data_IF_534382075592
#
_entry.id   IF_534382075592
#
_cell.length_a   1.000
_cell.length_b   1.000
_cell.length_c   1.000
_cell.angle_alpha   90.00
_cell.angle_beta   90.00
_cell.angle_gamma   90.00
#
_symmetry.space_group_name_H-M   'P 1'
#
loop_
_entity.id
_entity.type
_entity.pdbx_description
1 polymer ?
#
# COMPACT_ATOMS: atom_id res chain seq x y z
N UNK A 1 11.44 -26.51 34.15
CA UNK A 1 11.65 -26.67 32.63
C UNK A 1 11.46 -25.47 31.81
N UNK A 2 12.18 -24.99 31.40
CA UNK A 2 12.56 -23.81 30.28
C UNK A 2 11.28 -24.08 29.62
N UNK A 3 10.64 -23.18 29.12
CA UNK A 3 9.77 -23.20 27.99
C UNK A 3 10.63 -22.43 27.12
N UNK A 4 11.02 -22.29 26.34
CA UNK A 4 11.86 -21.68 25.13
C UNK A 4 10.25 -21.16 24.36
N UNK A 5 10.12 -19.35 24.73
CA UNK A 5 9.07 -18.89 23.66
C UNK A 5 10.29 -18.79 22.32
N UNK A 6 9.71 -19.31 21.65
CA UNK A 6 9.91 -19.59 20.60
C UNK A 6 8.44 -18.06 19.70
N UNK A 7 8.98 -17.17 19.91
CA UNK A 7 8.26 -16.17 19.14
C UNK A 7 8.27 -16.23 17.81
N UNK A 8 8.01 -17.23 17.13
CA UNK A 8 7.76 -16.62 15.76
C UNK A 8 7.46 -15.43 15.35
N UNK A 9 7.68 -14.95 14.74
CA UNK A 9 7.52 -13.73 14.56
C UNK A 9 7.36 -14.05 13.00
N UNK A 10 6.15 -14.94 12.58
CA UNK A 10 5.59 -14.76 11.19
C UNK A 10 4.92 -13.32 10.69
N UNK A 11 5.63 -12.62 11.28
CA UNK A 11 5.76 -11.03 10.73
C UNK A 11 6.17 -11.49 9.02
N UNK A 12 4.63 -10.73 8.48
CA UNK A 12 5.21 -10.70 6.71
C UNK A 12 6.26 -10.68 6.66
N UNK A 13 6.98 -11.71 6.00
CA UNK A 13 8.28 -11.24 5.55
C UNK A 13 8.53 -10.38 4.07
N UNK A 14 8.35 -9.35 4.41
CA UNK A 14 8.77 -8.33 3.95
C UNK A 14 9.89 -8.40 4.48
N UNK A 15 11.10 -8.96 3.61
CA UNK A 15 12.32 -8.85 3.17
C UNK A 15 12.57 -7.51 4.30
N UNK A 16 12.53 -7.52 5.77
CA UNK A 16 12.90 -6.17 6.21
C UNK A 16 14.23 -6.04 5.93
N UNK A 17 15.32 -5.67 5.30
CA UNK A 17 16.46 -5.11 5.34
C UNK A 17 17.14 -4.88 6.69
N UNK A 18 17.86 -5.45 7.74
CA UNK A 18 17.76 -5.10 9.12
C UNK A 18 19.10 -4.08 8.81
N UNK A 19 18.44 -2.83 9.13
CA UNK A 19 18.85 -1.41 8.87
C UNK A 19 20.34 -1.76 9.51
N UNK A 20 20.99 -1.20 9.51
CA UNK A 20 22.80 -1.49 9.81
C UNK A 20 22.98 -0.06 10.79
N UNK A 21 22.92 -0.22 12.22
CA UNK A 21 23.48 0.53 13.31
C UNK A 21 24.63 1.53 12.83
N UNK A 22 25.06 2.38 12.46
CA UNK A 22 26.12 2.72 12.28
C UNK A 22 26.12 3.76 13.57
N UNK A 23 25.91 4.16 14.86
CA UNK A 23 26.29 4.38 15.85
C UNK A 23 25.21 4.20 17.38
N UNK A 24 25.47 3.68 18.12
CA UNK A 24 24.68 3.55 19.27
C UNK A 24 25.42 3.72 20.50
N UNK A 25 25.09 4.79 21.05
CA UNK A 25 25.93 5.45 22.23
C UNK A 25 25.45 6.83 22.71
N UNK A 26 25.67 6.95 23.53
CA UNK A 26 24.58 8.14 24.50
C UNK A 26 23.31 8.15 24.87
N UNK A 27 22.66 7.06 24.80
CA UNK A 27 21.00 7.04 24.18
C UNK A 27 20.62 7.48 23.03
N UNK A 28 21.43 7.94 22.02
CA UNK A 28 20.76 7.82 20.59
C UNK A 28 21.74 6.66 19.83
N UNK A 29 20.78 6.49 18.64
CA UNK A 29 20.89 5.11 17.69
C UNK A 29 20.49 5.81 16.32
N UNK A 30 21.63 5.34 15.76
CA UNK A 30 21.29 5.87 14.48
C UNK A 30 21.57 4.75 13.02
N UNK A 31 20.51 4.54 12.78
CA UNK A 31 20.48 3.13 11.26
C UNK A 31 20.07 3.62 10.27
N UNK A 32 20.94 3.00 9.20
CA UNK A 32 20.94 3.08 7.97
C UNK A 32 20.63 1.75 7.19
N UNK A 33 19.09 1.84 6.56
CA UNK A 33 18.39 0.72 5.23
C UNK A 33 18.23 1.24 4.55
N UNK A 34 18.35 0.43 3.30
CA UNK A 34 17.96 0.72 1.71
C UNK A 34 18.34 -0.67 1.47
N UNK A 35 17.62 -0.52 0.00
CA UNK A 35 17.99 -1.64 -1.37
C UNK A 35 17.80 -0.57 -2.60
N UNK A 36 18.41 -2.06 -3.39
CA UNK A 36 18.46 -1.62 -4.56
C UNK A 36 17.24 -3.02 -5.18
N UNK A 37 16.76 -1.96 -6.09
CA UNK A 37 15.42 -3.07 -6.53
C UNK A 37 15.32 -2.83 -8.31
N UNK A 38 15.61 -4.07 -9.22
CA UNK A 38 15.61 -4.33 -10.43
C UNK A 38 14.38 -4.79 -10.59
N UNK A 39 13.89 -4.73 -12.05
CA UNK A 39 12.91 -5.47 -12.69
C UNK A 39 12.94 -5.07 -14.71
N UNK A 40 13.28 -6.57 -14.86
CA UNK A 40 12.91 -6.81 -16.20
C UNK A 40 11.38 -6.83 -16.64
N UNK A 41 10.80 -6.78 -17.36
CA UNK A 41 9.44 -6.78 -17.41
C UNK A 41 9.11 -6.50 -18.89
N UNK A 42 7.68 -7.11 -19.15
CA UNK A 42 7.11 -7.25 -20.15
C UNK A 42 5.47 -6.43 -19.82
N UNK A 43 5.04 -5.35 -20.16
CA UNK A 43 3.25 -4.64 -19.86
C UNK A 43 3.13 -3.97 -20.29
N UNK A 44 1.90 -4.47 -20.81
CA UNK A 44 0.69 -3.97 -21.82
C UNK A 44 -0.72 -3.53 -21.26
N UNK A 45 -1.22 -2.34 -22.06
CA UNK A 45 -2.31 -2.16 -21.70
C UNK A 45 -3.38 -2.17 -23.28
N UNK A 46 -4.34 -3.18 -23.32
CA UNK A 46 -5.35 -3.00 -24.40
C UNK A 46 -6.37 -2.55 -24.30
N UNK A 47 -6.65 -1.22 -24.55
CA UNK A 47 -7.80 -0.64 -24.91
C UNK A 47 -8.88 -1.53 -25.86
N UNK A 48 -10.30 -1.85 -25.67
CA UNK A 48 -11.02 -2.07 -26.39
C UNK A 48 -12.57 -1.06 -26.17
N UNK A 49 -12.82 -0.45 -27.07
CA UNK A 49 -14.17 0.24 -27.30
C UNK A 49 -15.28 -0.60 -27.70
N UNK A 50 -16.67 0.25 -27.30
CA UNK A 50 -17.99 -0.37 -27.56
C UNK A 50 -18.43 -0.90 -28.61
N UNK A 51 -17.83 -0.43 -30.13
CA UNK A 51 -18.00 -0.93 -31.40
C UNK A 51 -16.84 -2.22 -31.81
N UNK A 52 -16.11 -2.46 -31.01
CA UNK A 52 -14.89 -3.43 -30.80
C UNK A 52 -13.76 -3.11 -31.28
N UNK A 53 -13.67 -2.09 -31.38
CA UNK A 53 -11.82 -1.43 -32.26
C UNK A 53 -11.11 -1.25 -30.92
N UNK A 54 -9.88 -2.05 -31.39
CA UNK A 54 -9.29 -2.73 -30.22
C UNK A 54 -7.30 -1.44 -30.59
N UNK A 55 -7.14 -0.94 -29.73
CA UNK A 55 -5.58 -0.46 -29.47
C UNK A 55 -5.05 -1.12 -28.62
N UNK A 56 -3.37 -1.26 -28.66
CA UNK A 56 -2.92 -2.28 -27.62
C UNK A 56 -1.44 -1.48 -27.70
N UNK A 57 -1.13 -1.14 -26.79
CA UNK A 57 0.70 -0.64 -26.59
C UNK A 57 1.42 -1.96 -25.40
N UNK A 58 2.26 -2.42 -26.04
CA UNK A 58 3.19 -3.91 -24.79
C UNK A 58 4.88 -2.79 -25.25
N UNK A 59 5.22 -2.88 -24.01
CA UNK A 59 6.53 -2.29 -23.43
C UNK A 59 7.23 -3.09 -22.66
N UNK A 60 8.64 -3.55 -23.29
CA UNK A 60 9.78 -4.19 -22.59
C UNK A 60 10.53 -3.45 -22.10
N UNK A 61 10.91 -3.86 -20.55
CA UNK A 61 11.67 -2.75 -20.17
C UNK A 61 13.00 -2.94 -18.62
N UNK A 62 13.80 -2.77 -18.82
CA UNK A 62 14.82 -2.96 -17.43
C UNK A 62 14.66 -1.78 -16.45
N UNK A 63 14.22 -1.55 -15.49
CA UNK A 63 13.60 -0.75 -14.93
C UNK A 63 13.97 -0.54 -12.93
N UNK A 64 14.01 0.81 -12.49
CA UNK A 64 13.84 0.66 -10.85
C UNK A 64 12.95 0.32 -10.88
N UNK A 65 12.74 -0.22 -9.47
CA UNK A 65 11.22 -0.88 -9.30
C UNK A 65 11.10 0.18 -7.56
N UNK A 66 11.23 0.98 -7.28
CA UNK A 66 11.69 1.43 -5.73
C UNK A 66 12.61 1.47 -5.16
N UNK A 67 14.13 1.62 -5.84
CA UNK A 67 15.12 1.90 -5.04
C UNK A 67 15.12 2.92 -3.80
N UNK A 68 15.50 2.72 -2.72
CA UNK A 68 15.66 3.68 -1.47
C UNK A 68 16.68 3.50 -0.46
N UNK A 69 16.96 4.52 0.05
CA UNK A 69 17.44 4.37 1.19
C UNK A 69 17.32 5.26 2.26
N UNK A 70 17.33 5.14 4.34
CA UNK A 70 16.87 5.60 4.67
C UNK A 70 17.68 5.82 6.07
N UNK A 71 17.26 6.98 6.42
CA UNK A 71 17.93 7.31 7.86
C UNK A 71 16.84 7.05 8.64
N UNK A 72 17.07 6.06 10.02
CA UNK A 72 16.52 6.37 11.36
C UNK A 72 17.30 6.71 12.06
N UNK A 73 16.74 7.82 13.36
CA UNK A 73 17.20 8.15 14.57
C UNK A 73 16.38 7.37 15.42
N UNK A 74 16.69 7.60 16.68
CA UNK A 74 15.94 7.19 17.99
C UNK A 74 17.26 7.64 19.09
N UNK A 75 16.41 8.55 19.75
CA UNK A 75 17.14 9.06 21.14
C UNK A 75 16.60 9.17 22.62
N UNK A 76 17.05 8.41 23.26
CA UNK A 76 16.52 8.26 24.96
C UNK A 76 16.36 9.71 25.33
N UNK A 77 15.19 10.00 26.06
CA UNK A 77 14.99 11.52 26.98
C UNK A 77 15.14 11.43 27.94
N UNK A 78 14.78 10.12 28.97
CA UNK A 78 14.96 9.38 30.02
C UNK A 78 13.19 9.37 30.34
N UNK A 79 12.91 8.61 31.60
CA UNK A 79 11.44 8.28 32.31
C UNK A 79 11.02 7.43 31.16
N UNK A 80 11.52 6.87 30.15
CA UNK A 80 10.74 5.92 29.35
C UNK A 80 10.61 6.66 28.00
N UNK A 81 10.73 8.08 28.32
CA UNK A 81 10.33 9.05 26.64
C UNK A 81 11.56 8.75 25.71
N UNK A 82 11.41 8.62 24.69
CA UNK A 82 11.96 9.10 23.37
C UNK A 82 11.58 10.17 21.79
N UNK A 83 13.30 10.63 21.06
CA UNK A 83 12.73 11.08 20.59
C UNK A 83 13.08 10.15 18.95
N UNK A 84 12.48 10.09 18.23
CA UNK A 84 12.24 9.49 16.87
C UNK A 84 12.38 10.29 15.50
N UNK A 85 13.08 9.78 14.56
CA UNK A 85 12.86 10.71 13.10
C UNK A 85 13.41 9.85 12.12
N UNK A 86 13.43 10.03 10.77
CA UNK A 86 13.67 9.19 9.64
C UNK A 86 13.03 9.76 8.62
N UNK A 87 14.53 10.05 7.66
CA UNK A 87 13.93 10.34 6.66
C UNK A 87 14.61 9.20 5.37
N UNK A 88 13.37 9.04 4.46
CA UNK A 88 13.94 7.97 3.47
C UNK A 88 13.83 8.29 2.11
N UNK A 89 14.41 8.44 1.49
CA UNK A 89 14.82 9.10 -0.43
C UNK A 89 14.48 7.81 -1.12
N UNK A 90 13.72 8.11 -2.47
CA UNK A 90 13.83 7.32 -3.22
C UNK A 90 14.17 7.51 -4.80
N UNK A 91 14.30 6.67 -5.80
CA UNK A 91 14.91 6.80 -7.00
C UNK A 91 13.74 6.91 -7.88
N UNK A 92 13.24 8.29 -8.57
CA UNK A 92 12.07 7.79 -10.04
C UNK A 92 12.96 8.61 -11.24
N UNK A 93 12.25 8.30 -12.28
CA UNK A 93 12.48 8.63 -13.38
C UNK A 93 11.63 9.80 -14.20
N UNK A 94 11.09 10.75 -12.88
CA UNK A 94 10.47 12.16 -13.31
C UNK A 94 10.72 12.71 -14.62
N UNK A 95 11.95 12.96 -14.15
CA UNK A 95 13.11 13.64 -15.44
C UNK A 95 13.52 13.40 -16.65
N UNK A 96 13.92 11.99 -16.22
CA UNK A 96 14.30 10.85 -17.03
C UNK A 96 13.76 9.97 -17.81
N UNK A 97 12.74 9.74 -17.45
CA UNK A 97 11.11 9.99 -18.25
C UNK A 97 11.44 8.22 -18.80
N UNK A 98 12.36 7.42 -18.28
CA UNK A 98 12.55 5.61 -18.87
C UNK A 98 13.17 4.80 -17.49
N UNK A 99 14.09 4.84 -17.03
CA UNK A 99 14.74 3.94 -16.33
C UNK A 99 14.42 4.07 -14.86
N UNK A 100 13.93 5.35 -14.81
CA UNK A 100 13.50 5.73 -12.86
C UNK A 100 14.85 5.96 -12.13
N UNK A 101 15.79 6.18 -12.41
CA UNK A 101 16.86 6.71 -11.66
C UNK A 101 17.10 7.76 -11.82
N UNK A 102 17.04 8.71 -12.64
CA UNK A 102 17.08 10.25 -12.95
C UNK A 102 16.95 11.26 -11.52
N UNK A 103 16.01 10.75 -10.67
CA UNK A 103 16.14 11.87 -9.83
C UNK A 103 15.54 10.95 -8.81
N UNK A 104 15.80 11.88 -7.07
CA UNK A 104 16.08 11.40 -5.97
C UNK A 104 15.41 12.50 -5.13
N UNK A 105 13.98 11.79 -4.74
CA UNK A 105 13.39 13.07 -3.95
C UNK A 105 13.15 12.62 -2.51
N UNK A 106 12.45 12.87 -1.62
CA UNK A 106 12.33 12.60 -0.18
C UNK A 106 10.99 11.80 0.01
N UNK A 107 10.65 10.69 -0.28
CA UNK A 107 9.54 9.73 0.24
C UNK A 107 9.27 9.71 1.65
N UNK A 108 10.16 9.95 2.19
CA UNK A 108 9.65 10.42 3.69
C UNK A 108 10.42 11.41 4.80
N UNK A 109 10.22 12.27 5.55
CA UNK A 109 10.72 13.14 6.49
C UNK A 109 9.53 12.95 7.19
N UNK A 110 9.86 12.81 8.55
CA UNK A 110 9.37 12.83 10.01
C UNK A 110 9.76 13.06 10.86
N UNK A 111 9.53 13.63 12.31
CA UNK A 111 10.16 13.03 13.48
C UNK A 111 9.18 13.05 14.50
N UNK A 112 9.40 13.02 15.58
CA UNK A 112 8.44 12.34 16.76
C UNK A 112 8.78 12.50 18.57
N UNK A 113 7.81 12.10 19.21
CA UNK A 113 8.07 11.75 20.44
C UNK A 113 7.52 10.41 21.08
N UNK A 114 7.59 10.00 22.08
CA UNK A 114 6.98 8.84 22.23
C UNK A 114 7.44 8.46 23.76
N UNK A 115 6.48 7.65 24.10
CA UNK A 115 6.92 6.86 25.80
C UNK A 115 6.11 5.27 25.36
N UNK A 116 6.79 4.48 25.94
CA UNK A 116 6.67 2.76 25.14
C UNK A 116 5.27 2.14 25.96
N UNK A 117 4.71 3.06 26.45
CA UNK A 117 3.82 2.86 27.74
C UNK A 117 2.36 3.72 27.24
N UNK A 118 2.52 4.80 26.72
CA UNK A 118 1.69 6.09 25.96
C UNK A 118 1.64 5.84 24.51
N UNK A 119 2.80 5.35 23.71
CA UNK A 119 2.32 5.42 22.27
C UNK A 119 3.60 6.54 21.69
N UNK A 120 3.07 6.87 20.16
CA UNK A 120 3.69 7.61 19.71
C UNK A 120 3.53 9.19 19.22
N UNK A 121 3.98 9.85 19.02
CA UNK A 121 3.27 11.04 17.88
C UNK A 121 4.21 11.74 17.15
N UNK A 122 4.09 11.67 15.80
CA UNK A 122 4.96 12.13 14.87
C UNK A 122 4.39 12.97 13.80
N UNK A 123 4.85 13.92 13.07
CA UNK A 123 4.71 15.43 12.68
C UNK A 123 5.99 15.20 11.09
N UNK A 124 5.12 14.86 10.43
CA UNK A 124 5.99 15.42 8.80
C UNK A 124 5.37 15.01 7.79
N UNK A 125 5.91 14.40 6.41
CA UNK A 125 5.93 13.64 5.35
C UNK A 125 5.98 11.90 5.85
N UNK A 126 4.98 11.20 5.77
CA UNK A 126 4.89 9.73 6.40
C UNK A 126 3.36 9.00 5.96
N UNK A 127 3.30 7.85 6.12
CA UNK A 127 2.73 6.73 5.89
C UNK A 127 1.82 6.91 7.06
N UNK A 128 0.33 6.65 7.07
CA UNK A 128 -0.80 6.92 7.80
C UNK A 128 -0.85 5.22 8.66
N UNK A 129 -2.05 5.16 9.35
CA UNK A 129 -2.27 3.87 10.16
C UNK A 129 -2.90 2.73 8.68
N UNK A 130 -3.02 3.17 7.44
CA UNK A 130 -3.73 2.79 6.49
C UNK A 130 -3.22 1.83 5.73
N UNK A 131 -1.61 2.46 5.49
CA UNK A 131 -0.15 1.68 4.86
C UNK A 131 -0.27 0.29 5.58
N UNK A 132 -0.65 0.16 7.01
CA UNK A 132 -0.84 -0.88 7.51
C UNK A 132 -1.52 -2.14 7.10
N UNK A 133 -2.53 -1.57 6.55
CA UNK A 133 -3.29 -2.49 6.10
C UNK A 133 -3.28 -3.77 4.83
N UNK A 134 -4.07 -4.99 4.35
CA UNK A 134 -3.74 -5.24 3.48
C UNK A 134 -3.28 -6.91 3.89
N UNK A 135 -3.38 -7.88 3.59
CA UNK A 135 -2.81 -9.53 3.65
C UNK A 135 -2.50 -10.07 2.39
N UNK A 136 -2.96 -9.18 1.20
CA UNK A 136 -2.37 -9.94 -0.08
C UNK A 136 -1.11 -9.29 -0.01
N UNK A 137 -0.35 -10.15 -1.23
CA UNK A 137 1.17 -9.81 -1.12
C UNK A 137 1.46 -9.52 -2.55
N UNK A 138 2.43 -8.50 -3.03
CA UNK A 138 3.32 -8.76 -4.18
C UNK A 138 4.66 -8.25 -4.17
N UNK A 139 5.31 -8.18 -5.21
CA UNK A 139 6.77 -7.22 -4.84
C UNK A 139 6.46 -5.97 -5.71
N UNK A 140 6.01 -5.60 -7.05
CA UNK A 140 5.48 -5.19 -7.64
C UNK A 140 4.52 -4.64 -8.76
N UNK A 141 3.84 -5.25 -8.91
CA UNK A 141 2.14 -5.15 -9.42
C UNK A 141 1.13 -5.43 -8.78
N UNK A 142 0.55 -4.87 -6.99
CA UNK A 142 -0.40 -5.00 -6.70
C UNK A 142 -1.27 -4.31 -7.22
N UNK A 143 -2.32 -5.60 -7.23
CA UNK A 143 -3.68 -5.05 -7.85
C UNK A 143 -5.31 -4.94 -6.64
N UNK A 144 -4.62 -4.91 -5.53
CA UNK A 144 -5.62 -4.47 -4.40
C UNK A 144 -5.15 -2.91 -4.53
N UNK A 145 -6.77 -2.08 -4.41
CA UNK A 145 -6.54 -1.04 -4.20
C UNK A 145 -6.90 -0.55 -3.07
N UNK A 146 -6.52 0.55 -2.83
CA UNK A 146 -6.58 1.49 -1.36
C UNK A 146 -7.72 2.17 -1.77
N UNK A 147 -9.04 2.32 -0.57
CA UNK A 147 -9.91 3.72 -0.75
C UNK A 147 -9.77 4.64 1.04
N UNK A 148 -8.56 3.86 1.28
CA UNK A 148 -8.00 4.83 2.79
C UNK A 148 -6.81 5.26 2.51
N UNK A 149 -6.52 6.63 2.90
CA UNK A 149 -5.22 7.94 2.49
C UNK A 149 -4.55 6.87 2.95
N UNK A 150 -2.91 6.29 2.25
CA UNK A 150 -1.97 5.40 3.16
C UNK A 150 -0.95 6.72 3.56
N UNK A 151 -0.76 7.93 3.15
CA UNK A 151 0.45 8.35 3.15
C UNK A 151 0.14 10.91 2.75
N UNK A 152 0.62 10.93 3.62
CA UNK A 152 0.67 12.34 2.71
C UNK A 152 1.77 13.38 3.05
N UNK A 153 2.01 14.68 2.56
CA UNK A 153 3.19 15.17 2.68
C UNK A 153 3.56 16.17 4.36
N UNK A 154 2.18 16.12 5.09
CA UNK A 154 1.99 16.96 6.09
C UNK A 154 1.05 16.51 6.65
N UNK A 155 1.05 15.35 7.86
CA UNK A 155 0.97 14.09 8.65
C UNK A 155 1.38 14.53 10.22
N UNK A 156 -0.28 14.34 11.15
CA UNK A 156 0.06 14.37 12.77
C UNK A 156 -0.68 12.36 12.21
N UNK A 157 0.40 12.07 13.03
CA UNK A 157 0.06 10.56 13.15
C UNK A 157 0.39 9.86 14.81
N UNK A 158 -0.51 9.35 15.38
CA UNK A 158 -0.20 8.91 16.59
C UNK A 158 -0.36 7.11 15.91
N UNK A 159 0.66 6.62 17.03
CA UNK A 159 0.85 4.74 17.03
C UNK A 159 0.56 4.29 18.14
N UNK A 160 -0.16 3.30 18.65
CA UNK A 160 -0.10 3.11 19.70
C UNK A 160 0.11 1.17 19.98
N UNK A 161 1.24 0.89 20.48
CA UNK A 161 1.72 -0.83 20.38
C UNK A 161 2.24 -1.14 22.05
N UNK A 162 1.56 -0.47 22.92
CA UNK A 162 1.46 -1.57 24.22
C UNK A 162 0.66 -2.54 24.93
N UNK A 163 -0.07 -3.04 23.84
CA UNK A 163 -0.65 -4.16 24.00
C UNK A 163 0.00 -5.33 23.03
N UNK A 164 0.57 -6.53 23.75
CA UNK A 164 1.01 -7.38 22.44
C UNK A 164 -0.14 -7.88 21.52
N UNK A 165 0.39 -7.71 19.79
CA UNK A 165 -0.11 -8.08 18.51
C UNK A 165 -0.64 -7.04 18.57
N UNK A 166 -1.76 -5.59 19.02
CA UNK A 166 -2.27 -4.92 18.78
C UNK A 166 -1.61 -3.14 18.54
N UNK A 167 -1.72 -3.34 17.37
CA UNK A 167 -1.23 -1.62 16.86
C UNK A 167 -2.96 -0.72 16.70
N UNK A 168 -3.02 0.52 17.18
CA UNK A 168 -3.98 1.27 16.98
C UNK A 168 -3.35 2.52 16.33
N UNK A 169 -3.96 2.94 15.56
CA UNK A 169 -3.40 4.28 14.87
C UNK A 169 -4.59 5.52 14.71
N UNK A 170 -3.71 6.38 14.70
CA UNK A 170 -4.89 7.67 14.22
C UNK A 170 -3.93 8.71 13.15
N UNK A 171 -4.23 9.38 12.55
CA UNK A 171 -3.66 10.34 11.63
C UNK A 171 -4.67 11.17 11.27
N UNK A 172 -4.17 12.52 11.27
CA UNK A 172 -4.54 14.15 10.30
C UNK A 172 -3.82 14.29 8.83
N UNK A 173 -4.41 14.35 8.06
CA UNK A 173 -3.20 15.43 7.61
C UNK A 173 -3.88 16.36 6.70
N UNK A 174 -2.82 17.44 6.61
CA UNK A 174 -2.95 19.10 6.13
C UNK A 174 -3.39 19.05 4.88
N UNK A 175 -3.45 20.32 4.45
CA UNK A 175 -3.61 20.38 2.94
C UNK A 175 -2.66 20.09 2.22
N UNK A 176 -2.98 19.69 1.00
CA UNK A 176 -2.34 18.95 -0.05
C UNK A 176 -2.77 19.12 -1.53
N UNK A 177 -1.65 19.90 -2.17
CA UNK A 177 -1.56 19.89 -3.88
C UNK A 177 -0.95 19.53 -4.77
N UNK A 178 -0.02 18.71 -4.17
CA UNK A 178 1.21 18.05 -4.73
C UNK A 178 1.26 16.69 -4.10
N UNK A 179 1.70 15.56 -5.06
CA UNK A 179 2.06 14.69 -4.36
C UNK A 179 3.90 14.87 -3.74
N UNK A 180 4.35 13.70 -3.78
CA UNK A 180 5.92 13.86 -2.88
C UNK A 180 6.81 13.80 -3.99
N UNK A 181 6.19 13.82 -5.08
CA UNK A 181 7.40 14.59 -5.79
C UNK A 181 7.13 15.59 -6.75
N UNK A 182 6.10 16.41 -5.98
CA UNK A 182 6.00 17.65 -6.95
C UNK A 182 4.50 17.72 -7.91
N UNK A 183 4.04 16.95 -8.46
CA UNK A 183 3.14 16.87 -8.92
C UNK A 183 1.76 17.22 -8.55
N UNK A 184 0.98 18.15 -9.74
CA UNK A 184 0.00 18.11 -9.03
C UNK A 184 -1.46 17.20 -8.76
N UNK A 185 -2.18 16.79 -7.55
CA UNK A 185 -3.12 15.98 -7.47
C UNK A 185 -4.06 16.70 -8.68
N UNK A 186 -4.79 15.78 -9.11
CA UNK A 186 -6.15 15.93 -10.01
C UNK A 186 -7.42 16.68 -9.16
N UNK A 187 -6.97 16.23 -7.75
CA UNK A 187 -7.89 17.00 -6.49
C UNK A 187 -7.26 17.29 -5.47
N UNK A 188 -6.85 18.82 -5.47
CA UNK A 188 -6.17 18.95 -4.20
C UNK A 188 -7.18 19.01 -2.74
N UNK A 189 -6.42 18.28 -2.06
CA UNK A 189 -6.92 17.47 -0.78
C UNK A 189 -6.92 19.20 0.68
N UNK A 190 -7.75 19.30 0.57
CA UNK A 190 -8.06 20.01 2.23
C UNK A 190 -7.41 19.48 3.68
N UNK A 191 -7.94 18.57 3.63
CA UNK A 191 -7.41 17.79 4.70
C UNK A 191 -8.02 16.11 4.50
N UNK A 192 -7.36 15.43 5.33
CA UNK A 192 -7.75 13.80 5.65
C UNK A 192 -7.55 13.60 7.07
N UNK A 193 -8.36 11.86 7.40
CA UNK A 193 -8.10 11.65 8.25
C UNK A 193 -8.42 10.38 8.75
N UNK A 194 -7.32 9.06 9.19
CA UNK A 194 -8.02 7.98 9.34
C UNK A 194 -8.24 7.84 11.11
N UNK A 195 -8.39 6.34 11.09
CA UNK A 195 -8.24 5.74 12.40
C UNK A 195 -8.21 4.39 12.11
N UNK A 196 -7.47 3.34 12.68
CA UNK A 196 -7.35 1.74 12.75
C UNK A 196 -7.02 1.04 13.28
N UNK A 197 -6.54 -0.67 13.75
CA UNK A 197 -5.96 -0.92 14.23
C UNK A 197 -5.75 -2.40 13.49
N UNK A 198 -4.52 -3.00 13.83
CA UNK A 198 -4.30 -4.18 13.40
C UNK A 198 -3.67 -4.91 14.45
N UNK A 199 -4.13 -6.26 14.51
CA UNK A 199 -4.18 -7.18 15.48
C UNK A 199 -3.71 -8.57 14.79
N UNK A 200 -2.63 -9.38 15.38
CA UNK A 200 -2.05 -10.28 15.24
C UNK A 200 -2.30 -11.23 16.58
N UNK A 201 -3.01 -12.36 16.78
CA UNK A 201 -3.04 -13.31 17.80
C UNK A 201 -2.62 -14.83 17.00
N UNK A 202 -2.35 -15.59 18.13
CA UNK A 202 -2.29 -17.00 18.02
C UNK A 202 -3.76 -17.94 18.41
N UNK A 203 -4.03 -18.75 17.91
CA UNK A 203 -4.57 -19.44 17.75
C UNK A 203 -4.81 -20.88 17.38
N UNK A 204 -4.76 -21.68 18.46
CA UNK A 204 -4.95 -22.81 18.42
C UNK A 204 -3.07 -23.87 18.22
N UNK A 205 -2.35 -22.68 18.24
CA UNK A 205 -0.94 -22.70 17.21
C UNK A 205 -0.77 -22.21 15.54
N UNK A 206 -2.19 -21.95 15.10
CA UNK A 206 -1.59 -21.29 13.97
C UNK A 206 -1.80 -19.27 14.52
N UNK A 207 -1.73 -18.37 13.24
CA UNK A 207 -1.55 -17.20 13.48
C UNK A 207 -2.60 -16.88 13.11
N UNK A 208 -3.38 -15.88 13.45
CA UNK A 208 -4.73 -15.13 12.72
C UNK A 208 -4.30 -13.20 13.01
N UNK A 209 -4.60 -13.27 11.43
CA UNK A 209 -4.14 -11.46 11.40
C UNK A 209 -5.71 -11.02 11.22
N UNK A 210 -6.37 -9.78 12.15
CA UNK A 210 -6.99 -8.48 11.19
C UNK A 210 -6.80 -7.31 11.44
N UNK A 211 -7.04 -6.63 10.66
CA UNK A 211 -6.44 -5.27 10.30
C UNK A 211 -7.80 -4.41 9.51
N UNK A 212 -7.43 -3.15 10.11
CA UNK A 212 -8.75 -2.11 8.88
C UNK A 212 -8.94 -0.91 9.68
N UNK A 213 -9.54 -0.40 9.30
CA UNK A 213 -10.05 1.00 10.34
C UNK A 213 -10.99 2.04 8.54
N UNK A 214 -11.26 2.99 8.74
CA UNK A 214 -11.44 3.95 8.10
C UNK A 214 -11.04 5.66 8.42
N UNK A 215 -11.41 5.92 6.98
CA UNK A 215 -10.82 7.07 7.03
C UNK A 215 -11.48 7.96 5.69
N UNK A 216 -11.44 9.25 5.74
CA UNK A 216 -11.87 10.95 5.37
C UNK A 216 -11.04 11.19 4.66
N UNK A 217 -11.21 11.67 2.96
CA UNK A 217 -10.53 12.98 2.73
C UNK A 217 -11.58 13.76 2.54
N UNK A 218 -11.08 15.20 2.63
CA UNK A 218 -12.00 16.38 2.19
C UNK A 218 -11.21 17.21 0.55
N UNK A 219 -11.51 17.42 0.08
CA UNK A 219 -11.16 17.94 -1.60
C UNK A 219 -11.54 19.81 -1.39
N UNK A 220 -10.58 20.29 -1.36
CA UNK A 220 -10.98 21.75 -2.34
C UNK A 220 -11.60 21.83 -2.86
N UNK A 221 -12.41 22.74 -3.25
CA UNK A 221 -13.15 22.83 -4.32
C UNK A 221 -13.73 24.46 -4.44
N UNK A 222 -13.43 24.86 -5.70
CA UNK A 222 -13.34 26.26 -6.12
C UNK A 222 -14.84 26.63 -6.17
N UNK A 223 -16.48 25.89 -5.93
CA UNK A 223 -17.51 26.26 -5.58
C UNK A 223 -18.06 25.95 -4.07
N UNK A 224 -18.90 26.51 -3.52
CA UNK A 224 -19.15 26.58 -2.18
C UNK A 224 -20.01 25.15 -2.30
N UNK A 225 -19.52 23.78 -2.95
CA UNK A 225 -20.28 22.38 -3.29
C UNK A 225 -19.55 21.36 -1.75
N UNK A 226 -19.98 20.42 -1.74
CA UNK A 226 -19.20 19.03 -0.89
C UNK A 226 -18.38 17.97 -2.54
N UNK A 227 -16.92 17.74 -1.71
CA UNK A 227 -15.93 17.46 -2.42
C UNK A 227 -15.56 16.57 -1.31
N UNK A 228 -16.05 14.98 -0.92
CA UNK A 228 -15.87 14.36 0.16
C UNK A 228 -15.34 12.84 -0.29
N UNK A 229 -13.87 11.69 0.09
CA UNK A 229 -14.60 10.29 0.14
C UNK A 229 -14.28 9.97 1.65
N UNK A 230 -15.37 8.57 1.42
CA UNK A 230 -15.31 7.77 2.73
C UNK A 230 -14.77 6.55 2.52
N UNK A 231 -13.74 6.20 3.08
CA UNK A 231 -12.75 4.56 3.06
C UNK A 231 -13.49 4.02 3.92
N UNK A 232 -13.97 2.72 3.83
CA UNK A 232 -13.31 1.48 4.63
C UNK A 232 -12.55 0.31 4.39
N UNK A 233 -11.61 0.33 5.08
CA UNK A 233 -11.28 -1.28 4.86
C UNK A 233 -10.84 -2.52 5.96
N UNK A 234 -10.72 -3.62 5.11
CA UNK A 234 -10.27 -4.67 6.70
C UNK A 234 -10.26 -6.14 5.97
N UNK A 235 -8.57 -6.37 6.18
CA UNK A 235 -8.02 -7.84 6.15
C UNK A 235 -8.04 -8.58 7.08
N UNK A 236 -7.90 -9.62 6.32
CA UNK A 236 -7.82 -11.35 7.46
C UNK A 236 -7.36 -11.91 6.43
N UNK A 237 -6.02 -12.40 7.57
CA UNK A 237 -4.77 -13.36 7.54
C UNK A 237 -4.88 -14.44 8.16
N UNK A 238 -5.27 -15.93 8.12
CA UNK A 238 -4.58 -16.87 8.56
C UNK A 238 -3.90 -18.13 8.26
N UNK A 239 -2.75 -18.18 8.82
CA UNK A 239 -1.81 -19.01 8.67
C UNK A 239 -1.81 -20.32 9.34
N UNK A 240 -2.13 -21.37 8.53
CA UNK A 240 -1.44 -22.74 9.08
C UNK A 240 -0.49 -23.47 8.44
N UNK A 241 0.70 -23.70 9.13
CA UNK A 241 1.83 -24.09 8.69
C UNK A 241 2.69 -23.32 8.04
N UNK A 242 2.81 -23.84 6.97
CA UNK A 242 3.38 -23.41 5.14
C UNK A 242 2.38 -22.22 4.60
N UNK A 243 0.99 -22.57 4.95
CA UNK A 243 0.27 -22.04 4.04
C UNK A 243 -0.48 -21.15 4.94
N UNK A 244 -0.77 -19.75 4.28
CA UNK A 244 -1.48 -18.68 4.97
C UNK A 244 -2.41 -18.09 3.83
N UNK A 245 -3.99 -17.95 4.02
CA UNK A 245 -4.75 -17.36 2.86
C UNK A 245 -5.29 -16.08 3.62
N UNK A 246 -5.59 -15.31 3.26
CA UNK A 246 -5.58 -13.81 2.72
C UNK A 246 -7.20 -13.24 2.48
N UNK A 247 -7.33 -12.25 2.63
CA UNK A 247 -8.74 -11.81 1.89
C UNK A 247 -8.62 -10.45 2.57
N UNK A 248 -8.93 -9.11 1.39
CA UNK A 248 -8.47 -7.93 1.60
C UNK A 248 -9.98 -7.38 0.78
N UNK A 249 -10.70 -6.48 1.65
CA UNK A 249 -11.84 -5.86 1.60
C UNK A 249 -11.93 -4.54 1.89
N UNK A 250 -12.88 -3.59 0.59
CA UNK A 250 -12.42 -2.42 1.26
C UNK A 250 -14.29 -1.46 0.88
N UNK A 251 -14.72 -0.71 0.91
CA UNK A 251 -16.07 0.29 0.38
C UNK A 251 -15.19 1.57 0.42
N UNK A 252 -16.00 2.22 -0.63
CA UNK A 252 -15.60 3.49 -0.28
C UNK A 252 -17.34 4.16 -1.19
N UNK A 253 -17.39 5.40 -0.37
CA UNK A 253 -18.60 6.40 -0.64
C UNK A 253 -17.70 7.82 -1.07
N UNK A 254 -17.99 8.39 -2.57
CA UNK A 254 -17.71 9.75 -2.82
C UNK A 254 -18.54 10.41 -3.04
N UNK A 255 -18.88 11.81 -2.57
CA UNK A 255 -19.23 13.04 -3.35
C UNK A 255 -18.66 13.90 -3.38
N UNK A 256 -18.94 14.22 -4.70
CA UNK A 256 -18.45 14.92 -5.97
C UNK A 256 -19.96 16.18 -6.34
N UNK A 257 -19.91 16.79 -5.71
CA UNK A 257 -21.25 18.20 -6.11
C UNK A 257 -22.16 17.38 -6.53
N UNK A 258 -23.14 16.85 -7.47
CA UNK A 258 -24.29 15.88 -7.90
C UNK A 258 -23.84 14.78 -8.14
N UNK A 259 -22.33 14.03 -8.41
CA UNK A 259 -22.02 12.94 -8.30
C UNK A 259 -21.94 12.13 -6.93
N UNK A 260 -22.42 10.92 -6.72
CA UNK A 260 -21.88 9.85 -5.99
C UNK A 260 -21.34 8.74 -6.42
N UNK A 261 -20.36 8.74 -6.22
CA UNK A 261 -19.60 6.57 -6.35
C UNK A 261 -19.79 6.04 -4.79
N UNK A 262 -20.17 4.80 -5.71
CA UNK A 262 -20.22 3.86 -4.36
C UNK A 262 -19.29 2.64 -5.34
N UNK A 263 -18.49 1.97 -4.30
CA UNK A 263 -16.96 1.31 -5.02
C UNK A 263 -16.94 0.35 -3.92
N UNK A 264 -17.08 -0.92 -4.20
CA UNK A 264 -16.26 -2.14 -3.20
C UNK A 264 -15.66 -3.05 -3.67
N UNK A 265 -14.27 -3.50 -2.76
CA UNK A 265 -13.82 -4.41 -3.60
C UNK A 265 -13.37 -5.76 -2.55
N UNK A 266 -13.30 -6.92 -3.55
CA UNK A 266 -12.98 -8.35 -2.41
C UNK A 266 -11.78 -8.97 -2.91
N UNK A 267 -10.53 -9.23 -2.21
CA UNK A 267 -9.52 -9.59 -2.64
C UNK A 267 -8.71 -10.73 -1.92
N UNK A 268 -9.10 -12.12 -2.31
CA UNK A 268 -9.01 -13.36 -1.99
C UNK A 268 -7.41 -13.38 -2.22
N UNK A 269 -6.81 -14.07 -1.80
CA UNK A 269 -5.40 -14.68 -1.67
C UNK A 269 -4.86 -15.43 -0.98
N UNK A 270 -3.50 -16.03 -1.35
CA UNK A 270 -2.49 -17.21 -0.38
C UNK A 270 -1.44 -16.73 -0.30
N UNK A 271 -0.09 -17.30 0.48
CA UNK A 271 1.04 -17.16 0.29
C UNK A 271 1.27 -18.57 0.78
N UNK A 272 2.22 -19.75 -0.22
CA UNK A 272 2.33 -20.88 0.11
C UNK A 272 4.13 -21.56 0.42
N UNK A 273 4.56 -21.21 1.42
CA UNK A 273 6.27 -21.55 1.87
C UNK A 273 6.56 -23.46 1.19
N UNK A 274 6.95 -22.69 -0.16
CA UNK A 274 7.25 -24.65 -0.95
C UNK A 274 8.44 -25.01 0.27
N UNK A 275 9.56 -24.47 0.30
CA UNK A 275 10.63 -24.37 0.95
C UNK A 275 11.13 -23.29 1.87
N UNK A 276 11.81 -23.05 2.66
CA UNK A 276 11.88 -22.14 3.58
C UNK A 276 12.48 -21.10 2.89
N UNK A 277 13.67 -21.01 1.44
CA UNK A 277 13.89 -20.37 0.98
C UNK A 277 12.86 -19.55 -0.53
N UNK A 278 12.32 -20.24 -0.61
CA UNK A 278 10.66 -19.69 -1.40
C UNK A 278 9.59 -19.98 -1.61
N UNK A 279 8.43 -19.32 -1.84
CA UNK A 279 6.88 -18.97 -1.45
C UNK A 279 6.60 -18.67 -2.54
N UNK A 280 5.11 -19.11 -3.18
CA UNK A 280 4.45 -18.79 -4.31
C UNK A 280 3.39 -17.90 -3.36
N UNK A 281 2.76 -17.00 -3.96
CA UNK A 281 2.09 -16.28 -3.16
C UNK A 281 0.72 -15.73 -4.99
N UNK A 282 -0.31 -15.59 -4.43
CA UNK A 282 -1.20 -14.66 -5.06
C UNK A 282 -2.29 -14.12 -4.55
N UNK A 283 -3.52 -13.61 -5.44
CA UNK A 283 -4.71 -13.01 -4.97
C UNK A 283 -5.29 -12.55 -6.57
N UNK A 284 -6.70 -12.95 -6.18
CA UNK A 284 -8.08 -12.49 -7.00
C UNK A 284 -8.22 -10.87 -6.46
N UNK A 285 -8.62 -10.24 -7.58
CA UNK A 285 -9.37 -8.71 -7.21
C UNK A 285 -11.00 -8.80 -7.93
N UNK A 286 -11.78 -8.79 -7.35
CA UNK A 286 -13.32 -7.76 -8.02
C UNK A 286 -13.31 -6.84 -7.25
N UNK A 287 -13.59 -6.04 -8.17
CA UNK A 287 -14.29 -4.37 -7.58
C UNK A 287 -15.33 -3.94 -8.71
N UNK A 288 -16.04 -3.32 -7.83
CA UNK A 288 -17.17 -2.63 -8.91
C UNK A 288 -17.44 -1.45 -8.16
N UNK A 289 -17.80 -0.47 -8.87
CA UNK A 289 -17.77 1.07 -8.67
C UNK A 289 -19.34 1.38 -9.34
N UNK A 290 -20.02 2.22 -8.63
CA UNK A 290 -21.18 2.94 -9.46
C UNK A 290 -21.52 4.40 -8.79
N UNK A 291 -21.31 4.92 -10.07
CA UNK A 291 -21.59 6.37 -10.12
C UNK A 291 -22.47 6.80 -10.56
N UNK A 292 -23.59 7.73 -9.82
CA UNK A 292 -24.71 8.20 -10.26
C UNK A 292 -25.10 9.88 -10.14
N UNK A 293 -24.94 10.25 -11.13
CA UNK A 293 -25.69 11.77 -11.22
C UNK A 293 -26.74 12.52 -11.45
N UNK A 294 -26.92 13.32 -10.30
CA UNK A 294 -28.61 13.90 -10.32
C UNK A 294 -28.61 14.73 -11.48
N UNK A 295 -29.64 13.79 -12.42
CA UNK A 295 -30.07 14.43 -13.80
C UNK A 295 -29.57 14.36 -15.09
N UNK A 296 -28.03 13.22 -15.06
CA UNK A 296 -27.52 12.62 -15.46
C UNK A 296 -27.36 11.58 -15.98
N UNK A 297 -26.74 10.89 -16.69
CA UNK A 297 -27.11 9.38 -17.06
C UNK A 297 -25.66 8.70 -15.86
N UNK A 298 -26.10 7.84 -15.43
CA UNK A 298 -24.83 7.09 -14.48
C UNK A 298 -24.27 6.10 -15.08
N UNK A 299 -23.13 5.63 -14.45
CA UNK A 299 -21.67 4.73 -14.99
C UNK A 299 -21.42 3.71 -13.98
N UNK A 300 -21.34 2.27 -14.91
CA UNK A 300 -20.81 1.51 -13.56
C UNK A 300 -19.30 1.21 -14.19
N UNK A 301 -18.33 0.65 -13.56
CA UNK A 301 -17.11 0.10 -13.45
C UNK A 301 -16.85 -1.78 -12.89
N UNK A 302 -16.67 -2.41 -13.15
CA UNK A 302 -16.78 -3.52 -13.11
C UNK A 302 -15.04 -3.77 -12.93
N UNK A 303 -14.44 -4.16 -12.59
CA UNK A 303 -12.95 -4.92 -12.41
C UNK A 303 -12.93 -5.88 -12.23
N UNK A 304 -11.86 -7.06 -12.75
CA UNK A 304 -10.87 -8.56 -12.65
C UNK A 304 -10.00 -8.60 -12.84
N UNK A 305 -9.24 -8.69 -11.33
CA UNK A 305 -7.78 -9.30 -11.96
C UNK A 305 -7.15 -10.44 -11.20
N UNK A 306 -5.86 -11.05 -11.42
CA UNK A 306 -5.46 -12.23 -11.30
C UNK A 306 -3.67 -11.52 -10.81
N UNK A 307 -3.76 -11.72 -9.72
CA UNK A 307 -1.57 -11.74 -9.89
C UNK A 307 -1.17 -12.90 -8.50
N UNK A 308 -0.23 -13.42 -9.62
CA UNK A 308 0.24 -14.69 -9.05
C UNK A 308 1.46 -14.41 -9.02
N UNK A 309 2.88 -14.92 -8.34
CA UNK A 309 4.55 -14.47 -8.15
C UNK A 309 5.13 -15.70 -7.36
N UNK A 310 6.14 -16.28 -7.57
CA UNK A 310 7.21 -16.64 -6.82
C UNK A 310 8.36 -16.33 -6.45
N UNK A 311 8.87 -15.78 -5.58
CA UNK A 311 10.34 -15.71 -4.84
C UNK A 311 11.39 -16.45 -4.75
N UNK A 312 12.85 -16.27 -4.52
CA UNK A 312 13.30 -17.12 -4.14
C UNK A 312 14.58 -15.66 -3.74
N UNK A 313 14.65 -16.53 -2.15
CA UNK A 313 15.82 -15.75 -1.27
C UNK A 313 17.28 -16.18 -1.12
N UNK A 314 17.71 -15.89 -2.06
CA UNK A 314 19.41 -16.62 -1.92
C UNK A 314 19.97 -16.25 -0.70
N UNK A 315 19.59 -14.99 -0.12
CA UNK A 315 20.16 -15.03 1.61
C UNK A 315 19.16 -13.56 2.41
N UNK A 316 18.98 -13.71 3.07
CA UNK A 316 18.63 -13.11 4.05
C UNK A 316 18.33 -11.17 3.39
N UNK A 317 19.33 -10.89 2.86
CA UNK A 317 19.31 -9.75 2.29
C UNK A 317 19.03 -9.50 0.58
N UNK A 318 18.78 -11.16 -0.16
CA UNK A 318 18.69 -10.63 -1.90
C UNK A 318 17.62 -11.86 -2.16
N UNK A 319 16.92 -11.24 -2.47
CA UNK A 319 15.61 -12.22 -3.58
C UNK A 319 15.75 -11.91 -4.96
N UNK A 320 15.34 -12.81 -5.36
CA UNK A 320 14.60 -12.68 -6.57
C UNK A 320 13.48 -13.38 -6.74
N UNK A 321 12.46 -12.73 -8.02
CA UNK A 321 11.35 -13.34 -8.05
C UNK A 321 10.64 -13.08 -9.42
N UNK A 322 9.63 -14.18 -9.77
CA UNK A 322 9.01 -13.66 -11.38
C UNK A 322 7.42 -13.25 -10.41
N UNK A 323 6.84 -12.74 -11.23
CA UNK A 323 5.41 -11.91 -10.68
C UNK A 323 4.78 -11.14 -12.24
N UNK A 324 3.34 -12.04 -11.75
CA UNK A 324 2.75 -11.48 -13.26
C UNK A 324 1.05 -10.96 -12.67
N UNK A 325 0.70 -9.94 -13.47
CA UNK A 325 -0.66 -9.34 -13.59
C UNK A 325 -1.41 -9.43 -14.34
N UNK A 326 -2.57 -9.41 -14.56
CA UNK A 326 -3.53 -9.85 -15.41
C UNK A 326 -4.91 -9.02 -15.04
N UNK A 327 -5.15 -7.42 -15.39
CA UNK A 327 -6.68 -7.25 -14.54
C UNK A 327 -7.19 -6.50 -15.88
N UNK A 328 -8.83 -6.71 -16.21
CA UNK A 328 -9.40 -6.60 -16.96
C UNK A 328 -10.88 -5.27 -16.19
N UNK A 329 -10.81 -4.24 -16.70
CA UNK A 329 -11.90 -3.53 -15.97
C UNK A 329 -12.67 -2.79 -17.40
N UNK A 330 -14.08 -3.25 -17.38
CA UNK A 330 -14.95 -2.65 -17.96
C UNK A 330 -16.11 -1.46 -17.69
N UNK A 331 -16.33 -0.78 -18.32
CA UNK A 331 -17.05 0.25 -18.36
C UNK A 331 -18.53 0.13 -19.09
N UNK A 332 -19.49 0.27 -18.31
CA UNK A 332 -20.89 0.69 -18.74
C UNK A 332 -21.99 2.01 -18.75
N UNK A 333 -22.25 2.48 -19.44
CA UNK A 333 -23.17 3.60 -19.50
C UNK A 333 -24.84 3.12 -18.94
N UNK A 334 -25.44 4.02 -18.53
CA UNK A 334 -27.13 3.82 -17.92
C UNK A 334 -27.70 3.73 -19.27
N UNK A 335 -28.95 3.11 -19.49
CA UNK A 335 -29.58 3.59 -20.38
C UNK A 335 -31.17 2.75 -19.73
N UNK A 336 -31.45 3.46 -19.81
CA UNK A 336 -33.33 3.67 -18.97
C UNK A 336 -33.10 2.92 -17.95
N UNK A 337 -33.95 1.89 -17.56
CA UNK A 337 -33.46 1.23 -16.41
C UNK A 337 -32.35 0.20 -15.64
N UNK A 338 -31.31 0.03 -17.40
CA UNK A 338 -30.43 -0.70 -17.12
C UNK A 338 -29.12 -0.01 -17.54
N UNK A 339 -28.02 -1.30 -17.74
CA UNK A 339 -26.84 -0.92 -18.20
C UNK A 339 -26.47 -1.18 -19.60
N UNK A 340 -25.42 -0.26 -20.38
CA UNK A 340 -24.85 -0.75 -21.85
C UNK A 340 -23.40 -1.26 -21.99
N UNK A 341 -22.91 -2.06 -22.11
CA UNK A 341 -21.61 -2.13 -22.22
C UNK A 341 -21.07 -1.11 -23.27
N UNK A 342 -19.90 0.03 -22.38
CA UNK A 342 -19.13 0.50 -23.49
C UNK A 342 -17.95 0.56 -23.33
N UNK A 343 -17.16 -0.39 -22.75
CA UNK A 343 -15.73 -0.58 -23.54
C UNK A 343 -15.31 -1.67 -22.15
N UNK A 344 -13.86 -1.87 -22.82
CA UNK A 344 -13.07 -2.54 -21.62
C UNK A 344 -11.68 -2.01 -21.63
N UNK A 345 -10.66 -2.63 -20.37
CA UNK A 345 -9.48 -1.81 -20.58
C UNK A 345 -8.95 -3.11 -19.52
N UNK A 346 -7.94 -3.76 -20.51
CA UNK A 346 -6.98 -4.87 -20.05
C UNK A 346 -5.43 -4.56 -20.08
N UNK A 347 -5.12 -4.85 -18.70
CA UNK A 347 -3.92 -4.42 -17.97
C UNK A 347 -2.89 -5.43 -17.75
N UNK A 348 -1.89 -5.54 -18.13
CA UNK A 348 -1.24 -6.97 -17.83
C UNK A 348 0.04 -6.94 -17.95
N UNK A 349 1.01 -7.29 -16.78
CA UNK A 349 2.79 -7.51 -16.70
C UNK A 349 3.14 -8.86 -16.45
N UNK A 350 3.85 -8.90 -16.87
CA UNK A 350 5.23 -10.09 -16.09
C UNK A 350 6.21 -9.67 -16.29
N UNK A 351 7.14 -9.84 -15.11
CA UNK A 351 8.60 -9.31 -14.74
C UNK A 351 9.38 -10.38 -14.01
N UNK A 352 10.57 -10.13 -13.95
CA UNK A 352 11.60 -11.31 -13.46
C UNK A 352 12.17 -9.71 -12.76
N UNK A 353 12.06 -9.98 -11.10
CA UNK A 353 12.94 -9.20 -10.55
C UNK A 353 13.77 -9.81 -9.26
N UNK A 354 14.85 -8.41 -9.12
CA UNK A 354 15.72 -8.71 -7.94
C UNK A 354 15.63 -7.48 -7.26
N UNK A 355 15.58 -8.06 -5.66
CA UNK A 355 16.03 -7.00 -4.33
C UNK A 355 17.19 -6.88 -3.80
N UNK A 356 18.13 -6.20 -3.57
CA UNK A 356 19.33 -6.43 -2.64
C UNK A 356 19.22 -5.34 -1.49
N UNK A 357 19.02 -5.54 -0.26
CA UNK A 357 18.95 -5.18 0.65
C UNK A 357 19.89 -4.66 2.16
N UNK A 358 20.35 -4.03 2.72
CA UNK A 358 21.07 -3.34 3.63
C UNK A 358 20.52 -2.64 5.13
#
# INVERSE_FOLDING_TARGET
MKKTLVALAVTALAASAQAVTVYDAEGTKVQVDGSIRLIMEEAGKTVKDANGNKTSKTKSNLRNAGSRMGVRVNHELGDGFFALGRVEFRFDGHNSGRDKFGDIYAKRAYAGLGKKELGEVTFGRQLTIADDYGQTDDYEYGIVPSYIRTAGNSVVRYAYKGIEGLQLGANYNFAQKQDEKGELLDSAIKNAFGVGAVYETQLGGNTFNIEGGYGRTNYETAQNYKHYQDGYEIALGYTIGDLKLVGDFGYKYEKNADERTKAFFVAPGFQYQVIPASRIYGNYLYERAETTVVKANSAKEKAHGFLLGVDYKFHKQVVAFVEGKYVQTKDYDAVGNGYSYNGKVTDKAIGVGMRVYW
#
